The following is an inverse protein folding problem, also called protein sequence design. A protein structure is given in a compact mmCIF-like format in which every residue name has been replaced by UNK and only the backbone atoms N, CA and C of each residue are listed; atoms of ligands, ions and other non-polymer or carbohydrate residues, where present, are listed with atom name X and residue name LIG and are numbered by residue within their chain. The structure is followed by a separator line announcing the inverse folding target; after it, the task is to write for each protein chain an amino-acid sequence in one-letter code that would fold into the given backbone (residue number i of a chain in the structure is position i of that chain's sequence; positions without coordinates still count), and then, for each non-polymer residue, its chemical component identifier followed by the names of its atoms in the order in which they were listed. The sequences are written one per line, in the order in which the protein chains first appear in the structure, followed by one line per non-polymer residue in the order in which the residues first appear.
data_IF_446686855491
#
_entry.id   IF_446686855491
#
_cell.length_a   1.000
_cell.length_b   1.000
_cell.length_c   1.000
_cell.angle_alpha   90.00
_cell.angle_beta   90.00
_cell.angle_gamma   90.00
#
_symmetry.space_group_name_H-M   'P 1'
#
loop_
_entity.id
_entity.type
_entity.pdbx_description
1 polymer ?
#
# COMPACT_ATOMS: atom_id res chain seq x y z
N UNK A 1 5.17 -25.22 -25.59
CA UNK A 1 5.76 -23.75 -25.60
C UNK A 1 4.36 -23.27 -24.50
N UNK A 2 4.56 -23.73 -23.15
CA UNK A 2 3.31 -23.33 -22.36
C UNK A 2 4.12 -22.45 -20.86
N UNK A 3 4.58 -21.75 -21.46
CA UNK A 3 5.48 -20.93 -20.66
C UNK A 3 4.87 -19.34 -19.75
N UNK A 4 3.89 -19.46 -19.00
CA UNK A 4 2.82 -18.40 -18.13
C UNK A 4 2.00 -18.87 -17.58
N UNK A 5 2.66 -19.64 -16.20
CA UNK A 5 2.10 -19.82 -15.44
C UNK A 5 1.19 -18.94 -14.34
N UNK A 6 0.25 -18.85 -14.04
CA UNK A 6 -0.64 -17.85 -13.01
C UNK A 6 0.61 -17.50 -11.73
N UNK A 7 0.83 -18.70 -11.09
CA UNK A 7 1.85 -18.25 -9.84
C UNK A 7 2.86 -17.91 -9.75
N UNK A 8 3.09 -18.07 -11.15
CA UNK A 8 4.68 -17.65 -11.60
C UNK A 8 4.29 -15.83 -11.65
N UNK A 9 3.27 -15.40 -12.17
CA UNK A 9 3.18 -14.19 -12.38
C UNK A 9 2.63 -13.50 -10.69
N UNK A 10 2.00 -14.06 -10.36
CA UNK A 10 1.73 -13.44 -9.04
C UNK A 10 3.07 -13.20 -8.08
N UNK A 11 3.88 -14.46 -8.36
CA UNK A 11 5.32 -14.07 -7.36
C UNK A 11 6.46 -13.09 -8.06
N UNK A 12 6.18 -13.40 -8.97
CA UNK A 12 6.94 -12.07 -9.73
C UNK A 12 6.22 -10.28 -9.46
N UNK A 13 5.10 -10.18 -9.30
CA UNK A 13 4.43 -9.17 -8.62
C UNK A 13 4.90 -8.78 -7.39
N UNK A 14 4.74 -10.26 -6.25
CA UNK A 14 5.55 -9.83 -5.24
C UNK A 14 6.52 -9.69 -4.99
N UNK A 15 7.13 -9.90 -5.42
CA UNK A 15 8.89 -9.84 -5.58
C UNK A 15 9.34 -8.07 -6.33
N UNK A 16 8.38 -7.97 -7.30
CA UNK A 16 8.56 -5.79 -7.85
C UNK A 16 8.24 -5.43 -6.58
N UNK A 17 7.01 -5.78 -6.00
CA UNK A 17 7.03 -4.58 -4.66
C UNK A 17 7.92 -4.67 -3.87
N UNK A 18 8.31 -6.00 -3.41
CA UNK A 18 9.26 -5.35 -2.66
C UNK A 18 10.57 -4.80 -3.10
N UNK A 19 11.10 -5.31 -4.73
CA UNK A 19 12.12 -4.13 -4.80
C UNK A 19 12.06 -2.59 -5.07
N UNK A 20 10.88 -2.26 -5.82
CA UNK A 20 10.12 -0.97 -5.89
C UNK A 20 10.17 -0.32 -4.62
N UNK A 21 9.78 -0.87 -3.18
CA UNK A 21 10.04 -0.21 -1.85
C UNK A 21 11.10 0.03 -1.39
N UNK A 22 12.67 -0.67 -1.95
CA UNK A 22 14.09 -0.66 -1.89
C UNK A 22 14.62 0.32 -3.01
N UNK A 23 14.45 0.29 -4.16
CA UNK A 23 14.89 1.06 -5.04
C UNK A 23 13.32 1.67 -5.99
N UNK A 24 12.81 2.78 -5.31
CA UNK A 24 11.69 3.29 -6.59
C UNK A 24 11.92 4.19 -7.93
N UNK A 25 12.02 2.62 -8.83
CA UNK A 25 12.64 3.39 -10.08
C UNK A 25 11.24 3.07 -11.24
N UNK A 26 10.65 3.92 -12.00
CA UNK A 26 10.13 4.08 -13.01
C UNK A 26 9.52 2.51 -13.74
N UNK A 27 11.09 1.79 -14.34
CA UNK A 27 11.04 0.90 -15.09
C UNK A 27 10.71 -0.35 -14.37
N UNK A 28 10.45 -0.70 -12.55
CA UNK A 28 9.58 -1.51 -12.01
C UNK A 28 8.12 -1.11 -11.89
N UNK A 29 7.96 -0.34 -12.00
CA UNK A 29 6.78 -0.30 -12.08
C UNK A 29 6.00 -0.06 -13.73
N UNK A 30 6.88 0.10 -14.33
CA UNK A 30 5.80 -0.24 -16.11
C UNK A 30 6.05 -1.78 -15.68
N UNK A 31 6.94 -2.85 -15.26
CA UNK A 31 7.05 -3.86 -15.34
C UNK A 31 6.03 -4.46 -14.30
N UNK A 32 5.75 -4.28 -13.17
CA UNK A 32 4.41 -4.16 -12.71
C UNK A 32 3.25 -4.51 -12.93
N UNK A 33 2.78 -3.07 -13.59
CA UNK A 33 2.02 -2.39 -14.83
C UNK A 33 1.59 -4.20 -15.81
N UNK A 34 2.35 -4.24 -16.44
CA UNK A 34 2.51 -4.79 -17.86
C UNK A 34 1.86 -6.66 -17.24
N UNK A 35 2.80 -6.86 -16.21
CA UNK A 35 2.60 -8.08 -15.49
C UNK A 35 0.75 -8.49 -15.06
N UNK A 36 0.85 -7.20 -14.27
CA UNK A 36 -0.40 -7.01 -13.59
C UNK A 36 -1.99 -7.89 -14.77
N UNK A 37 -1.92 -5.92 -15.71
CA UNK A 37 -2.75 -6.10 -16.77
C UNK A 37 -2.63 -7.39 -17.77
N UNK A 38 -1.67 -7.53 -18.31
CA UNK A 38 -1.98 -8.69 -19.08
C UNK A 38 -1.44 -10.38 -18.36
N UNK A 39 -0.78 -10.54 -17.32
CA UNK A 39 -0.32 -11.74 -16.68
C UNK A 39 -1.52 -11.93 -15.66
N UNK A 40 -2.34 -11.14 -14.66
CA UNK A 40 -2.99 -12.01 -13.74
C UNK A 40 -4.67 -10.99 -14.05
N UNK A 41 -4.77 -9.95 -14.66
CA UNK A 41 -6.19 -9.04 -14.96
C UNK A 41 -6.92 -10.17 -15.96
N UNK A 42 -6.22 -10.96 -16.94
CA UNK A 42 -6.90 -12.06 -17.64
C UNK A 42 -7.11 -13.63 -17.01
N UNK A 43 -6.90 -14.26 -15.22
CA UNK A 43 -6.94 -15.01 -15.28
C UNK A 43 -7.82 -15.50 -14.79
N UNK A 44 -8.99 -14.70 -14.38
CA UNK A 44 -10.68 -14.69 -13.57
C UNK A 44 -11.08 -14.89 -14.62
N UNK A 45 -11.94 -16.02 -15.22
CA UNK A 45 -13.37 -15.49 -16.11
C UNK A 45 -14.11 -14.55 -16.04
N UNK A 46 -14.41 -13.76 -16.59
CA UNK A 46 -14.67 -12.69 -16.67
C UNK A 46 -15.93 -12.45 -16.46
N UNK A 47 -16.83 -13.80 -16.66
CA UNK A 47 -18.66 -14.14 -16.58
C UNK A 47 -18.80 -15.03 -15.03
N UNK A 48 -17.53 -16.06 -14.85
CA UNK A 48 -17.91 -16.84 -13.63
C UNK A 48 -16.97 -17.18 -12.48
N UNK A 49 -17.36 -16.50 -11.40
CA UNK A 49 -16.24 -16.11 -10.25
C UNK A 49 -15.82 -17.26 -9.98
N UNK A 50 -14.47 -17.60 -9.56
CA UNK A 50 -14.06 -18.94 -9.21
C UNK A 50 -13.26 -19.91 -10.08
N UNK A 51 -13.41 -19.71 -11.28
CA UNK A 51 -12.84 -20.28 -12.55
C UNK A 51 -12.19 -19.22 -12.89
N UNK A 52 -10.52 -20.26 -12.83
CA UNK A 52 -9.30 -19.52 -13.01
C UNK A 52 -8.43 -20.26 -13.69
N UNK A 53 -7.50 -19.43 -14.68
CA UNK A 53 -6.74 -20.05 -15.19
C UNK A 53 -5.40 -20.55 -14.23
N UNK A 54 -4.66 -22.06 -14.77
CA UNK A 54 -3.73 -22.50 -14.21
C UNK A 54 -2.43 -21.94 -15.53
N UNK A 55 -2.18 -21.59 -16.56
CA UNK A 55 -1.51 -21.74 -17.32
C UNK A 55 -2.22 -20.07 -18.38
N UNK A 56 -1.55 -19.48 -18.78
CA UNK A 56 -2.06 -18.29 -19.72
C UNK A 56 -2.04 -19.51 -21.35
N UNK A 57 -2.96 -19.41 -22.26
CA UNK A 57 -2.94 -19.63 -23.82
C UNK A 57 -2.58 -18.93 -24.70
N UNK A 58 -0.55 -18.76 -25.22
CA UNK A 58 -0.57 -17.56 -26.15
C UNK A 58 -0.01 -17.94 -27.52
N UNK A 59 -0.42 -19.41 -27.41
CA UNK A 59 -0.53 -20.27 -28.72
C UNK A 59 -1.01 -19.47 -30.09
N UNK A 60 -0.53 -19.36 -30.97
CA UNK A 60 -1.03 -19.23 -32.54
C UNK A 60 -2.56 -19.95 -32.48
N UNK A 61 -3.78 -19.73 -32.51
CA UNK A 61 -5.47 -19.88 -32.86
C UNK A 61 -6.00 -20.71 -31.30
N UNK A 62 -5.15 -20.52 -30.28
CA UNK A 62 -5.56 -21.04 -28.93
C UNK A 62 -6.55 -19.76 -28.34
N UNK A 63 -7.41 -20.06 -27.54
CA UNK A 63 -8.24 -19.41 -26.05
C UNK A 63 -8.57 -19.53 -24.86
N UNK A 64 -8.73 -19.04 -24.11
CA UNK A 64 -8.82 -19.71 -22.66
C UNK A 64 -9.60 -20.17 -22.46
N UNK A 65 -11.33 -19.95 -23.22
CA UNK A 65 -11.91 -21.08 -23.18
C UNK A 65 -11.76 -22.67 -23.67
N UNK A 66 -10.74 -22.40 -24.77
CA UNK A 66 -11.15 -23.57 -25.92
C UNK A 66 -9.52 -24.50 -25.40
N UNK A 67 -8.67 -24.00 -24.55
CA UNK A 67 -7.53 -24.20 -24.27
C UNK A 67 -7.74 -25.44 -23.41
N UNK A 68 -7.45 -26.68 -23.50
CA UNK A 68 -7.23 -27.84 -22.92
C UNK A 68 -7.26 -27.98 -21.59
N UNK A 69 -6.08 -28.76 -21.07
CA UNK A 69 -5.69 -28.85 -19.49
C UNK A 69 -4.87 -27.23 -19.11
N UNK A 70 -5.05 -26.31 -19.75
CA UNK A 70 -4.83 -24.94 -19.85
C UNK A 70 -5.90 -24.23 -20.25
N UNK A 71 -7.12 -24.49 -20.16
CA UNK A 71 -7.99 -23.62 -20.29
C UNK A 71 -8.32 -23.18 -18.59
N UNK A 72 -9.60 -22.25 -18.44
CA UNK A 72 -10.40 -22.45 -17.38
C UNK A 72 -10.49 -23.65 -16.45
N UNK A 73 -10.21 -23.16 -15.08
CA UNK A 73 -11.01 -24.32 -14.07
C UNK A 73 -12.37 -24.66 -13.80
N UNK A 74 -12.45 -25.18 -12.98
CA UNK A 74 -14.54 -24.54 -12.36
C UNK A 74 -13.82 -24.45 -11.52
N UNK A 75 -15.36 -23.57 -10.33
CA UNK A 75 -15.05 -23.22 -9.71
C UNK A 75 -14.83 -24.25 -8.31
N UNK A 76 -15.78 -24.99 -8.46
CA UNK A 76 -15.36 -26.36 -7.30
C UNK A 76 -14.89 -27.13 -7.41
N UNK A 77 -14.26 -27.40 -8.50
CA UNK A 77 -13.35 -28.55 -8.15
C UNK A 77 -11.81 -28.44 -8.87
N UNK A 78 -11.40 -27.12 -9.23
CA UNK A 78 -10.28 -27.19 -9.55
C UNK A 78 -9.66 -26.43 -8.53
N UNK A 79 -8.83 -26.87 -7.93
CA UNK A 79 -8.08 -26.29 -6.35
C UNK A 79 -6.39 -26.61 -6.90
N UNK A 80 -6.07 -26.27 -7.42
CA UNK A 80 -4.91 -25.93 -8.06
C UNK A 80 -4.14 -24.49 -7.46
N UNK A 81 -2.53 -24.68 -7.25
CA UNK A 81 -1.56 -23.50 -6.71
C UNK A 81 -2.07 -22.21 -7.30
N UNK A 82 -2.56 -22.44 -8.76
CA UNK A 82 -2.85 -21.38 -9.53
C UNK A 82 -4.23 -20.61 -8.80
N UNK A 83 -5.37 -21.58 -8.49
CA UNK A 83 -6.55 -21.07 -8.32
C UNK A 83 -6.19 -20.19 -6.84
N UNK A 84 -5.42 -20.53 -5.91
CA UNK A 84 -5.18 -19.61 -4.37
C UNK A 84 -3.96 -19.09 -4.76
N UNK A 85 -3.53 -18.68 -6.10
CA UNK A 85 -2.87 -17.20 -6.00
C UNK A 85 -3.59 -16.51 -6.98
N UNK A 86 -4.57 -17.02 -7.56
CA UNK A 86 -5.72 -15.76 -8.35
C UNK A 86 -6.48 -14.89 -7.11
N UNK A 87 -7.09 -16.13 -6.35
CA UNK A 87 -7.39 -15.76 -5.60
C UNK A 87 -6.93 -14.50 -4.86
N UNK A 88 -6.08 -14.69 -4.04
CA UNK A 88 -5.00 -13.96 -3.04
C UNK A 88 -4.23 -12.55 -4.31
N UNK A 89 -4.44 -12.22 -5.90
CA UNK A 89 -4.05 -11.15 -6.49
C UNK A 89 -5.19 -10.47 -6.84
N UNK A 90 -6.36 -11.01 -6.75
CA UNK A 90 -7.34 -10.15 -6.74
C UNK A 90 -7.75 -9.65 -5.34
N UNK A 91 -7.35 -9.97 -4.29
CA UNK A 91 -7.48 -8.92 -3.07
C UNK A 91 -6.67 -8.23 -2.69
N UNK A 92 -5.38 -8.05 -3.62
CA UNK A 92 -4.52 -7.03 -3.44
C UNK A 92 -4.14 -6.54 -4.45
N UNK A 93 -5.50 -6.00 -5.27
CA UNK A 93 -5.06 -4.58 -6.31
C UNK A 93 -4.73 -3.68 -5.92
N UNK A 94 -4.87 -3.35 -4.66
CA UNK A 94 -4.51 -1.64 -4.01
C UNK A 94 -2.98 -1.44 -3.74
N UNK A 95 -2.86 -3.26 -3.51
CA UNK A 95 -1.06 -3.05 -2.50
C UNK A 95 -0.09 -2.10 -2.91
N UNK A 96 -0.33 -2.06 -4.84
CA UNK A 96 1.14 -1.16 -4.65
C UNK A 96 1.00 -0.27 -5.88
N UNK A 97 -0.50 0.47 -5.68
CA UNK A 97 -0.65 1.91 -6.05
C UNK A 97 0.14 2.98 -5.55
N UNK A 98 0.67 2.90 -4.14
CA UNK A 98 1.06 3.88 -3.31
C UNK A 98 1.80 3.26 -2.50
N UNK A 99 3.51 4.27 -3.05
CA UNK A 99 4.37 3.34 -2.02
C UNK A 99 4.74 4.79 -0.72
N UNK A 100 5.08 4.86 0.16
CA UNK A 100 5.84 5.87 1.01
C UNK A 100 6.94 5.36 1.70
N UNK A 101 8.32 6.13 1.72
CA UNK A 101 9.54 6.25 1.94
C UNK A 101 10.04 7.75 3.00
N UNK A 102 9.82 6.94 4.28
CA UNK A 102 10.39 7.26 4.88
C UNK A 102 11.79 7.66 5.58
N UNK A 103 12.69 8.70 5.24
CA UNK A 103 14.42 8.70 6.14
C UNK A 103 14.46 8.86 7.31
N UNK A 104 15.87 8.33 7.64
CA UNK A 104 15.44 7.85 8.92
C UNK A 104 15.40 8.76 10.16
N UNK A 105 15.68 10.17 9.99
CA UNK A 105 15.31 11.07 10.83
C UNK A 105 13.62 11.25 11.50
N UNK A 106 12.75 11.25 10.32
CA UNK A 106 11.30 11.19 10.38
C UNK A 106 10.90 9.62 11.08
N UNK A 107 11.30 8.64 11.76
CA UNK A 107 11.05 7.53 12.57
C UNK A 107 10.39 8.00 13.50
N UNK A 108 9.67 7.06 14.20
CA UNK A 108 8.46 7.62 15.32
C UNK A 108 9.47 7.55 16.53
N UNK A 109 9.15 8.48 17.66
CA UNK A 109 10.22 8.72 18.86
C UNK A 109 10.88 7.98 19.37
N UNK A 110 10.82 6.67 19.54
CA UNK A 110 11.01 5.13 19.87
C UNK A 110 12.67 4.91 18.83
N UNK A 111 12.36 4.87 17.58
CA UNK A 111 12.84 4.24 16.69
C UNK A 111 14.20 5.57 16.80
N UNK A 112 14.00 6.90 16.91
CA UNK A 112 14.74 8.07 17.62
C UNK A 112 15.76 7.62 18.63
N UNK A 113 15.13 7.22 19.85
CA UNK A 113 15.36 7.23 21.04
C UNK A 113 16.63 6.06 20.87
N UNK A 114 16.31 4.95 19.91
CA UNK A 114 17.24 3.68 19.74
C UNK A 114 18.78 4.39 19.15
N UNK A 115 18.32 4.87 18.01
CA UNK A 115 19.48 5.46 17.34
C UNK A 115 20.23 6.98 18.13
N UNK A 116 19.58 7.31 19.28
CA UNK A 116 20.38 8.26 20.17
C UNK A 116 21.51 7.81 20.51
N UNK A 117 21.90 6.53 20.65
CA UNK A 117 23.13 6.41 20.99
C UNK A 117 24.49 6.61 20.29
N UNK A 118 24.13 7.00 18.93
CA UNK A 118 25.20 7.53 18.33
C UNK A 118 26.14 8.60 18.95
N UNK A 119 26.98 8.88 18.78
CA UNK A 119 28.05 9.98 19.33
C UNK A 119 27.64 10.96 18.85
N UNK A 120 27.82 11.95 20.43
CA UNK A 120 28.07 13.37 20.31
C UNK A 120 28.47 14.36 18.80
N UNK A 121 27.97 15.41 18.32
CA UNK A 121 28.63 16.08 17.23
C UNK A 121 30.14 16.39 17.62
N UNK A 122 31.15 16.22 17.33
CA UNK A 122 32.32 16.83 17.50
C UNK A 122 32.17 18.30 17.69
N UNK A 123 32.89 18.86 18.83
CA UNK A 123 32.88 20.55 19.09
C UNK A 123 33.41 21.32 17.77
N UNK A 124 32.83 22.18 17.09
CA UNK A 124 33.14 22.82 15.51
C UNK A 124 32.97 21.89 14.12
N UNK A 125 31.97 20.72 14.47
CA UNK A 125 31.38 20.55 13.31
C UNK A 125 30.41 21.44 13.12
N UNK A 126 29.97 21.39 11.92
CA UNK A 126 28.37 21.93 11.74
C UNK A 126 27.39 20.94 11.88
N UNK A 127 26.58 21.28 11.78
CA UNK A 127 25.29 20.47 12.40
C UNK A 127 25.08 19.49 11.08
N UNK A 128 24.81 18.34 11.09
CA UNK A 128 24.02 17.65 9.71
C UNK A 128 23.12 18.11 9.36
N UNK A 129 22.94 18.27 8.20
CA UNK A 129 21.63 18.91 7.08
C UNK A 129 20.83 17.66 7.93
N UNK A 130 19.08 19.03 7.80
CA UNK A 130 18.08 18.23 8.14
C UNK A 130 18.09 17.20 7.29
N UNK A 131 17.03 16.29 7.67
CA UNK A 131 17.24 15.11 6.52
C UNK A 131 15.98 15.43 5.45
N UNK A 132 15.65 14.92 4.34
CA UNK A 132 14.93 14.89 3.64
C UNK A 132 13.22 14.57 4.12
N UNK A 133 12.32 15.62 3.35
CA UNK A 133 11.48 15.29 3.74
C UNK A 133 10.50 13.78 2.98
N UNK A 134 9.76 13.44 4.04
CA UNK A 134 8.91 12.01 3.77
C UNK A 134 8.29 11.85 1.75
N UNK A 135 8.47 11.00 1.26
CA UNK A 135 8.27 10.59 0.01
C UNK A 135 7.02 10.33 -0.60
N UNK A 136 6.38 10.25 -1.02
CA UNK A 136 5.16 9.24 -1.83
C UNK A 136 5.46 9.16 -3.02
N UNK A 137 5.03 7.99 -3.79
CA UNK A 137 5.12 7.70 -4.81
C UNK A 137 3.92 6.66 -5.09
N UNK A 138 3.16 7.39 -6.16
CA UNK A 138 2.02 6.60 -7.16
C UNK A 138 2.56 6.33 -8.42
N UNK A 139 2.70 4.28 -8.60
CA UNK A 139 3.36 3.67 -8.93
C UNK A 139 1.93 3.51 -10.21
N UNK A 140 0.53 3.33 -9.73
CA UNK A 140 -0.09 2.93 -11.26
C UNK A 140 -1.29 3.77 -10.72
N UNK A 141 -2.19 3.88 -11.49
CA UNK A 141 -2.91 5.09 -11.94
C UNK A 141 -4.27 4.58 -11.84
N UNK A 142 -4.87 3.67 -10.67
CA UNK A 142 -5.67 3.30 -10.45
C UNK A 142 -6.84 3.65 -9.43
N UNK A 143 -7.76 4.35 -10.04
CA UNK A 143 -8.93 5.56 -9.36
C UNK A 143 -8.77 4.85 -7.70
N UNK A 144 -8.50 5.91 -6.74
CA UNK A 144 -8.22 5.60 -5.59
C UNK A 144 -8.53 6.66 -4.55
N UNK A 145 -9.04 6.25 -2.99
CA UNK A 145 -8.63 7.36 -2.33
C UNK A 145 -7.14 6.49 -1.04
N UNK A 146 -6.30 7.73 -1.06
CA UNK A 146 -5.25 7.21 0.41
C UNK A 146 -5.24 7.91 1.31
N UNK A 147 -4.71 8.14 2.68
CA UNK A 147 -4.67 9.20 3.61
C UNK A 147 -2.98 8.78 4.38
N UNK A 148 -2.13 9.59 3.49
CA UNK A 148 -0.95 9.38 3.91
C UNK A 148 -0.87 10.36 5.15
N UNK A 149 -0.32 9.56 6.45
CA UNK A 149 -0.28 9.92 7.68
C UNK A 149 0.47 10.78 7.67
N UNK A 150 1.84 10.92 7.46
CA UNK A 150 3.43 11.10 7.63
C UNK A 150 3.38 12.23 6.95
N UNK A 151 2.86 12.73 5.52
CA UNK A 151 2.48 13.61 4.69
C UNK A 151 1.69 14.33 5.09
N UNK A 152 0.48 14.49 6.05
CA UNK A 152 -1.00 15.21 6.54
C UNK A 152 -1.69 15.51 5.10
N UNK A 153 -1.88 14.43 4.51
CA UNK A 153 -2.57 14.14 3.18
C UNK A 153 -3.57 13.33 2.68
N UNK A 154 -4.74 14.01 2.90
CA UNK A 154 -5.84 12.88 1.89
C UNK A 154 -5.54 13.02 0.24
N UNK A 155 -5.10 11.73 -0.44
CA UNK A 155 -5.48 12.09 -1.87
C UNK A 155 -6.83 11.39 -2.75
N UNK A 156 -7.11 11.55 -3.44
CA UNK A 156 -7.84 11.30 -4.64
C UNK A 156 -7.47 11.29 -5.54
N UNK A 157 -7.35 10.12 -6.17
CA UNK A 157 -6.11 10.15 -7.59
C UNK A 157 -7.84 9.79 -8.27
N UNK A 158 -7.64 9.97 -9.42
CA UNK A 158 -8.93 9.64 -10.55
C UNK A 158 -8.40 10.04 -11.53
N UNK A 159 -8.40 8.70 -12.52
CA UNK A 159 -8.06 8.35 -13.81
C UNK A 159 -9.66 8.36 -15.10
N UNK A 160 -9.61 8.94 -15.67
CA UNK A 160 -10.17 8.95 -17.10
C UNK A 160 -9.42 8.49 -18.80
N UNK A 161 -10.05 7.54 -19.17
CA UNK A 161 -9.31 7.60 -20.29
C UNK A 161 -10.43 8.14 -21.46
N UNK A 162 -9.70 9.21 -22.06
CA UNK A 162 -10.24 10.07 -22.95
C UNK A 162 -11.13 9.21 -24.28
N UNK A 163 -12.13 9.35 -24.36
CA UNK A 163 -13.00 8.50 -25.78
C UNK A 163 -12.51 9.43 -26.76
N UNK A 164 -11.98 10.59 -27.09
CA UNK A 164 -11.59 11.35 -28.08
C UNK A 164 -10.15 10.80 -28.72
N UNK A 165 -9.10 10.59 -27.89
CA UNK A 165 -8.37 10.23 -28.16
C UNK A 165 -7.87 8.85 -27.58
N UNK A 166 -8.24 7.44 -28.62
CA UNK A 166 -7.77 6.29 -27.95
C UNK A 166 -6.04 6.18 -27.72
N UNK A 167 -5.79 6.74 -26.65
CA UNK A 167 -4.47 6.40 -25.85
C UNK A 167 -4.18 7.62 -24.97
N UNK A 168 -4.70 8.71 -24.59
CA UNK A 168 -4.46 9.79 -23.66
C UNK A 168 -5.44 9.63 -22.20
N UNK A 169 -4.47 9.71 -20.98
CA UNK A 169 -4.98 8.84 -19.82
C UNK A 169 -4.71 10.60 -19.04
N UNK A 170 -6.31 11.30 -18.53
CA UNK A 170 -6.14 12.08 -18.07
C UNK A 170 -6.28 11.90 -16.13
N UNK A 171 -5.03 12.18 -15.43
CA UNK A 171 -4.95 11.45 -14.35
C UNK A 171 -4.67 12.94 -13.70
N UNK A 172 -5.43 13.23 -12.81
CA UNK A 172 -5.80 13.78 -11.32
C UNK A 172 -5.67 13.69 -9.85
N UNK A 173 -4.48 14.72 -9.76
CA UNK A 173 -3.96 14.20 -7.67
C UNK A 173 -4.73 15.53 -7.09
N UNK A 174 -5.80 15.16 -6.35
CA UNK A 174 -6.10 16.39 -5.30
C UNK A 174 -5.69 15.84 -3.80
N UNK A 175 -5.14 16.65 -3.20
CA UNK A 175 -4.20 17.34 -1.96
C UNK A 175 -5.22 17.82 -1.10
N UNK A 176 -5.47 17.29 -0.32
CA UNK A 176 -6.35 17.97 0.81
C UNK A 176 -5.99 18.05 2.36
N UNK A 177 -5.90 18.65 2.95
CA UNK A 177 -5.27 19.25 4.04
C UNK A 177 -5.97 17.95 5.12
N UNK A 178 -5.35 17.68 5.84
CA UNK A 178 -6.02 16.29 6.95
C UNK A 178 -6.11 17.21 8.34
N UNK A 179 -7.18 17.41 8.70
CA UNK A 179 -7.43 18.13 9.95
C UNK A 179 -8.12 16.93 11.17
N UNK A 180 -7.14 16.23 11.99
CA UNK A 180 -7.77 15.41 12.99
C UNK A 180 -7.77 16.37 14.53
N UNK A 181 -9.22 15.99 14.44
CA UNK A 181 -9.59 16.54 15.83
C UNK A 181 -10.33 15.11 16.56
N UNK A 182 -9.19 15.03 17.53
CA UNK A 182 -9.53 14.13 18.81
C UNK A 182 -10.73 14.59 19.88
N UNK A 183 -11.78 14.32 20.29
CA UNK A 183 -12.39 14.32 21.44
C UNK A 183 -11.87 13.68 22.76
N UNK A 184 -10.82 14.23 23.74
CA UNK A 184 -10.25 13.00 25.15
C UNK A 184 -11.70 13.04 25.66
N UNK A 185 -11.63 12.09 26.04
CA UNK A 185 -12.85 11.51 26.73
C UNK A 185 -12.65 12.49 28.60
N UNK A 186 -13.23 13.48 28.75
CA UNK A 186 -13.18 14.30 29.97
C UNK A 186 -12.91 13.50 31.54
N UNK A 187 -12.44 12.72 32.25
CA UNK A 187 -12.29 11.90 33.06
C UNK A 187 -13.23 12.81 34.47
N UNK A 188 -14.24 12.56 34.60
CA UNK A 188 -14.75 13.00 35.38
C UNK A 188 -14.11 12.48 37.02
N UNK A 189 -13.26 13.47 37.69
CA UNK A 189 -13.09 13.10 38.90
C UNK A 189 -13.44 14.24 40.01
N UNK A 190 -14.51 13.76 40.39
CA UNK A 190 -15.23 14.57 41.21
C UNK A 190 -14.89 13.60 42.58
N UNK A 191 -13.54 14.41 43.16
CA UNK A 191 -13.05 14.27 44.41
C UNK A 191 -13.12 15.33 45.60
N UNK A 192 -14.73 15.46 46.19
CA UNK A 192 -15.49 16.00 47.62
C UNK A 192 -14.37 15.10 48.57
N UNK A 193 -13.07 15.12 49.00
CA UNK A 193 -12.81 15.20 49.91
C UNK A 193 -12.28 16.37 50.82
N UNK A 194 -13.10 16.68 51.73
CA UNK A 194 -12.75 17.85 52.55
C UNK A 194 -13.49 16.79 54.13
N UNK A 195 -12.08 16.30 55.14
CA UNK A 195 -12.47 15.56 56.33
C UNK A 195 -11.03 16.00 57.11
N UNK A 196 -10.73 16.36 58.26
CA UNK A 196 -10.12 16.51 59.04
C UNK A 196 -8.74 17.43 59.79
N UNK A 197 -8.78 17.86 60.53
CA UNK A 197 -8.08 18.22 62.06
C UNK A 197 -8.11 19.67 62.32
N UNK A 198 -8.45 19.93 63.74
CA UNK A 198 -8.97 19.56 64.70
C UNK A 198 -7.67 20.48 66.18
N UNK A 199 -7.90 21.26 66.63
CA UNK A 199 -7.68 21.45 67.97
C UNK A 199 -6.50 22.64 68.11
N UNK A 200 -5.81 23.57 68.86
CA UNK A 200 -6.52 24.12 69.68
C UNK A 200 -6.00 25.16 70.88
N UNK A 201 -6.62 26.06 71.50
CA UNK A 201 -6.30 27.18 72.32
C UNK A 201 -5.19 28.01 72.24
N UNK A 202 -5.00 28.84 72.87
CA UNK A 202 -5.53 30.00 73.50
C UNK A 202 -4.79 31.15 73.99
N UNK A 203 -4.97 32.38 73.41
CA UNK A 203 -5.84 33.36 74.53
C UNK A 203 -4.77 34.29 75.12
N UNK A 204 -4.64 35.70 74.83
CA UNK A 204 -3.49 36.80 75.37
C UNK A 204 -2.03 36.19 75.39
#
# INVERSE_FOLDING_TARGET
FEDLESCTQYNALKLNVELFRRVPHAALADAFERKLLNGVMGIQHPAHAGEMLYMMPLGAGVSKPKANWAGFGAAEDSFWCCTGSGVESFAKLADAIFFERLHASVAPREAARRNASAEAPRVGEPPPPPPPPPELYVSQYIPSTYEWSEGGLLLLLTSALDGDTCGSLVITLTLMELHVHSHARGGGGDRSGGGGGGGGGGGV
#
